data_IF_315429960077
#
_entry.id   IF_315429960077
#
_cell.length_a   1.000
_cell.length_b   1.000
_cell.length_c   1.000
_cell.angle_alpha   90.00
_cell.angle_beta   90.00
_cell.angle_gamma   90.00
#
_symmetry.space_group_name_H-M   'P 1'
#
loop_
_entity.id
_entity.type
_entity.pdbx_description
1 polymer ?
#
# COMPACT_ATOMS: atom_id res chain seq x y z
N UNK A 1 -6.38 -26.30 5.31
CA UNK A 1 -6.98 -25.17 4.11
C UNK A 1 -6.54 -23.80 4.77
N UNK A 2 -6.03 -22.94 4.27
CA UNK A 2 -5.45 -21.63 4.46
C UNK A 2 -6.74 -20.79 4.65
N UNK A 3 -6.81 -19.82 6.15
CA UNK A 3 -7.55 -19.37 6.22
C UNK A 3 -7.38 -18.00 5.58
N UNK A 4 -8.39 -17.41 4.84
CA UNK A 4 -8.41 -16.36 4.19
C UNK A 4 -9.04 -14.84 5.31
N UNK A 5 -8.23 -14.10 5.31
CA UNK A 5 -8.52 -12.96 6.56
C UNK A 5 -8.85 -11.46 5.46
N UNK A 6 -9.50 -10.53 5.71
CA UNK A 6 -9.67 -9.19 5.10
C UNK A 6 -9.68 -7.90 6.50
N UNK A 7 -8.28 -7.18 6.07
CA UNK A 7 -8.30 -6.18 7.11
C UNK A 7 -8.46 -5.13 6.02
N UNK A 8 -9.45 -4.06 6.61
CA UNK A 8 -9.79 -2.46 5.62
C UNK A 8 -9.25 -1.38 6.81
N UNK A 9 -9.05 0.04 6.11
CA UNK A 9 -9.06 1.06 6.43
C UNK A 9 -9.55 1.79 5.61
N UNK A 10 -10.41 2.83 6.38
CA UNK A 10 -10.58 4.21 5.40
C UNK A 10 -10.59 5.49 6.08
N UNK A 11 -9.65 6.29 5.66
CA UNK A 11 -9.11 7.75 5.91
C UNK A 11 -9.50 8.63 5.19
N UNK A 12 -9.87 9.32 5.81
CA UNK A 12 -10.10 11.03 5.51
C UNK A 12 -8.36 11.76 5.30
N UNK A 13 -8.80 12.18 4.51
CA UNK A 13 -7.59 13.07 3.91
C UNK A 13 -7.64 14.28 3.18
N UNK A 14 -6.92 15.42 3.39
CA UNK A 14 -7.09 17.05 3.02
C UNK A 14 -6.20 16.90 2.16
N UNK A 15 -5.36 16.22 1.52
CA UNK A 15 -4.78 16.65 0.04
C UNK A 15 -5.87 16.22 -0.93
N UNK A 16 -5.77 16.89 -2.30
CA UNK A 16 -6.53 16.41 -3.30
C UNK A 16 -6.61 15.21 -3.59
N UNK A 17 -7.33 14.34 -3.80
CA UNK A 17 -7.78 12.86 -3.61
C UNK A 17 -6.72 12.07 -4.74
N UNK A 18 -6.60 13.01 -5.71
CA UNK A 18 -6.23 12.37 -7.22
C UNK A 18 -4.91 12.70 -7.11
N UNK A 19 -3.91 13.12 -5.94
CA UNK A 19 -2.79 12.39 -5.63
C UNK A 19 -2.41 11.20 -5.25
N UNK A 20 -2.97 10.59 -4.44
CA UNK A 20 -3.00 9.75 -3.72
C UNK A 20 -2.96 7.94 -4.95
N UNK A 21 -3.78 8.54 -5.87
CA UNK A 21 -3.75 7.40 -6.78
C UNK A 21 -2.87 7.52 -7.76
N UNK A 22 -2.45 8.88 -8.22
CA UNK A 22 -0.88 9.23 -9.05
C UNK A 22 0.10 8.93 -8.40
N UNK A 23 0.15 9.21 -7.26
CA UNK A 23 1.58 8.48 -6.23
C UNK A 23 1.61 7.39 -6.37
N UNK A 24 1.03 6.36 -6.25
CA UNK A 24 1.42 5.16 -6.00
C UNK A 24 1.23 4.16 -6.87
N UNK A 25 0.47 4.97 -8.08
CA UNK A 25 0.27 4.37 -9.51
C UNK A 25 1.58 4.62 -10.36
N UNK A 26 2.04 6.31 -10.52
CA UNK A 26 3.11 6.88 -11.57
C UNK A 26 4.21 7.29 -11.05
N UNK A 27 4.14 7.44 -9.44
CA UNK A 27 5.30 7.81 -9.22
C UNK A 27 5.23 7.21 -7.15
N UNK A 28 5.58 5.86 -7.34
CA UNK A 28 5.50 5.58 -6.42
C UNK A 28 7.12 5.42 -5.42
N UNK A 29 8.15 5.79 -6.34
CA UNK A 29 9.30 5.85 -6.14
C UNK A 29 9.41 7.49 -5.25
N UNK A 30 8.54 8.45 -5.32
CA UNK A 30 8.93 9.26 -4.09
C UNK A 30 8.37 9.57 -2.84
N UNK A 31 7.31 8.15 -2.70
CA UNK A 31 6.71 7.80 -1.42
C UNK A 31 7.67 7.87 0.08
N UNK A 32 9.23 7.76 -0.69
CA UNK A 32 10.52 7.66 0.51
C UNK A 32 10.66 9.01 1.16
N UNK A 33 10.34 10.09 0.12
CA UNK A 33 10.67 11.57 0.37
C UNK A 33 9.45 12.01 1.12
N UNK A 34 8.40 11.28 0.83
CA UNK A 34 6.94 11.49 1.60
C UNK A 34 7.11 11.08 2.89
N UNK A 35 7.05 10.31 3.16
CA UNK A 35 7.16 9.46 4.47
C UNK A 35 8.00 8.60 4.69
N UNK A 36 9.65 9.04 5.08
CA UNK A 36 10.58 8.44 5.14
C UNK A 36 10.99 7.50 6.31
N UNK A 37 10.10 7.91 7.57
CA UNK A 37 10.02 7.09 8.46
C UNK A 37 9.53 5.64 8.53
N UNK A 38 8.28 5.66 7.41
CA UNK A 38 7.82 4.45 6.77
C UNK A 38 8.48 3.97 5.89
N UNK A 39 8.30 4.75 4.76
CA UNK A 39 9.33 3.66 3.53
C UNK A 39 10.56 4.67 3.65
N UNK A 40 11.51 3.39 3.30
CA UNK A 40 12.77 4.24 2.85
C UNK A 40 13.30 4.15 1.34
N UNK A 41 12.89 3.12 0.75
CA UNK A 41 12.92 3.09 -0.58
C UNK A 41 11.78 2.44 -1.35
N UNK A 42 11.84 2.53 -2.60
CA UNK A 42 11.06 2.01 -3.59
C UNK A 42 11.43 1.78 -4.88
N UNK A 43 11.92 0.92 -5.88
CA UNK A 43 13.04 0.58 -6.65
C UNK A 43 11.67 0.19 -7.87
N UNK A 44 12.04 0.21 -9.31
CA UNK A 44 11.56 -0.69 -10.26
C UNK A 44 12.05 -1.83 -10.59
N UNK A 45 11.74 -2.54 -10.48
CA UNK A 45 12.88 -4.37 -10.72
C UNK A 45 12.68 -4.71 -12.14
N UNK A 46 11.02 -4.65 -12.57
CA UNK A 46 10.87 -4.88 -14.48
C UNK A 46 9.70 -3.77 -14.63
N UNK A 47 9.62 -3.73 -15.90
CA UNK A 47 8.45 -3.27 -16.39
C UNK A 47 8.55 -1.77 -16.67
N UNK A 48 7.44 -1.04 -16.25
CA UNK A 48 7.35 0.79 -16.29
C UNK A 48 6.44 1.00 -15.40
N UNK A 49 6.89 2.25 -14.37
CA UNK A 49 5.85 3.02 -13.62
C UNK A 49 4.89 2.46 -13.66
N UNK A 50 3.34 2.38 -13.03
CA UNK A 50 2.21 3.05 -13.64
C UNK A 50 1.60 1.96 -14.72
N UNK A 51 1.98 1.05 -14.76
CA UNK A 51 1.52 -0.45 -15.75
C UNK A 51 1.61 -1.70 -15.07
N UNK A 52 0.41 -2.39 -15.13
CA UNK A 52 0.04 -3.72 -14.87
C UNK A 52 1.45 -4.73 -15.29
N UNK A 53 1.73 -5.55 -14.16
CA UNK A 53 2.67 -6.38 -14.32
C UNK A 53 3.86 -5.76 -14.17
N UNK A 54 3.99 -4.56 -13.45
CA UNK A 54 4.95 -3.97 -13.26
C UNK A 54 5.62 -4.89 -11.83
N UNK A 55 7.00 -4.52 -11.82
CA UNK A 55 7.29 -4.93 -10.24
C UNK A 55 8.34 -4.11 -9.77
N UNK A 56 7.60 -3.94 -8.59
CA UNK A 56 8.63 -2.86 -7.91
C UNK A 56 9.01 -3.78 -6.10
N UNK A 57 10.01 -3.26 -5.79
CA UNK A 57 10.81 -3.23 -4.88
C UNK A 57 11.20 -2.40 -3.76
N UNK A 58 9.84 -2.44 -2.56
CA UNK A 58 9.95 -1.66 -1.25
C UNK A 58 10.93 -2.06 -0.84
N UNK A 59 11.20 -1.39 0.15
CA UNK A 59 12.33 -1.20 1.54
C UNK A 59 10.75 -0.20 2.82
N UNK A 60 10.71 -0.79 4.00
CA UNK A 60 9.96 0.16 4.69
C UNK A 60 10.41 -0.65 6.05
N UNK A 61 10.19 0.56 7.25
CA UNK A 61 10.52 -0.11 8.87
C UNK A 61 8.83 -0.41 9.09
N UNK A 62 8.97 -1.58 9.79
CA UNK A 62 7.53 -1.85 10.89
C UNK A 62 8.26 -2.27 12.20
N UNK A 63 7.75 -1.51 12.97
CA UNK A 63 8.31 -1.91 14.89
C UNK A 63 9.65 -1.22 14.61
N UNK A 64 10.44 -0.26 13.98
CA UNK A 64 11.72 0.38 14.20
C UNK A 64 12.72 -0.94 13.28
N UNK A 65 12.14 -2.16 12.65
CA UNK A 65 12.68 -2.97 11.69
C UNK A 65 12.26 -2.68 10.27
N UNK A 66 13.92 -2.91 9.91
CA UNK A 66 13.79 -3.14 7.94
C UNK A 66 13.43 -4.02 7.63
N UNK A 67 12.51 -3.91 6.52
CA UNK A 67 11.41 -4.75 5.95
C UNK A 67 11.88 -5.04 4.56
N UNK A 68 11.09 -5.87 3.77
CA UNK A 68 11.02 -5.81 2.56
C UNK A 68 9.94 -6.30 1.47
N UNK A 69 9.50 -5.65 0.60
CA UNK A 69 8.12 -6.37 -0.13
C UNK A 69 8.72 -6.29 -1.35
N UNK A 70 8.50 -7.33 -2.47
CA UNK A 70 8.53 -7.13 -3.57
C UNK A 70 7.36 -7.43 -4.10
N UNK A 71 6.74 -6.66 -4.74
CA UNK A 71 5.12 -6.58 -5.47
C UNK A 71 5.06 -6.44 -6.97
N UNK A 72 3.92 -7.35 -7.33
CA UNK A 72 3.39 -6.81 -8.75
C UNK A 72 2.20 -6.17 -8.45
N UNK A 73 2.50 -5.10 -9.54
CA UNK A 73 1.00 -4.60 -10.09
C UNK A 73 -0.09 -5.32 -10.78
N UNK A 74 -0.93 -5.86 -10.03
CA UNK A 74 -2.06 -6.86 -10.45
C UNK A 74 -2.96 -6.04 -11.34
N UNK A 75 -3.59 -4.68 -11.06
CA UNK A 75 -4.35 -4.51 -11.23
C UNK A 75 -4.38 -2.61 -11.64
N UNK A 76 -5.07 -1.98 -12.54
CA UNK A 76 -5.15 -0.68 -12.46
C UNK A 76 -6.42 -0.03 -12.97
N UNK A 77 -7.35 0.69 -12.49
CA UNK A 77 -8.87 1.29 -13.04
C UNK A 77 -8.56 2.52 -12.94
N UNK A 78 -8.20 3.22 -13.63
CA UNK A 78 -7.80 4.82 -13.74
C UNK A 78 -9.68 5.21 -13.51
N UNK A 79 -10.23 4.80 -13.93
CA UNK A 79 -11.65 5.20 -13.72
C UNK A 79 -12.01 5.58 -12.27
N UNK A 80 -12.28 4.20 -11.73
CA UNK A 80 -12.41 3.94 -10.50
C UNK A 80 -10.72 4.22 -9.39
N UNK A 81 -9.92 5.02 -9.91
CA UNK A 81 -8.65 5.31 -9.25
C UNK A 81 -8.27 4.18 -8.27
N UNK A 82 -8.26 2.67 -8.73
CA UNK A 82 -7.77 1.53 -7.79
C UNK A 82 -6.52 1.27 -8.39
N UNK A 83 -5.85 1.14 -7.47
CA UNK A 83 -4.80 -0.07 -7.75
C UNK A 83 -4.47 -1.11 -6.86
N UNK A 84 -4.31 -2.55 -7.69
CA UNK A 84 -3.93 -3.55 -6.79
C UNK A 84 -2.42 -4.36 -6.73
N UNK A 85 -1.67 -4.41 -5.34
CA UNK A 85 -0.43 -4.78 -5.42
C UNK A 85 -0.92 -6.22 -4.75
N UNK A 86 0.36 -7.09 -5.33
CA UNK A 86 0.52 -8.57 -4.85
C UNK A 86 1.97 -8.73 -4.43
N UNK A 87 2.19 -9.37 -3.07
CA UNK A 87 3.38 -9.38 -3.07
C UNK A 87 3.81 -10.84 -3.86
N UNK A 88 4.99 -11.22 -4.35
CA UNK A 88 5.58 -12.15 -4.49
C UNK A 88 6.87 -12.92 -4.12
N UNK A 89 7.22 -11.83 -3.80
CA UNK A 89 8.67 -12.21 -2.66
C UNK A 89 8.96 -10.97 -1.10
N UNK A 90 9.32 -11.48 -0.25
CA UNK A 90 9.39 -10.39 0.79
C UNK A 90 9.13 -11.03 2.64
N UNK A 91 8.91 -9.53 3.07
CA UNK A 91 8.38 -10.64 4.83
C UNK A 91 7.18 -11.19 4.87
N UNK A 92 6.23 -11.19 3.67
CA UNK A 92 5.13 -11.84 4.02
C UNK A 92 4.74 -12.94 3.66
N UNK A 93 5.59 -13.27 1.87
CA UNK A 93 5.28 -14.39 1.52
C UNK A 93 5.74 -15.87 2.08
N UNK A 94 7.12 -15.44 3.03
CA UNK A 94 7.35 -16.59 3.95
C UNK A 94 6.68 -17.25 5.22
N UNK A 95 5.60 -16.26 5.68
CA UNK A 95 4.47 -16.77 6.53
C UNK A 95 3.37 -16.68 6.12
N UNK A 96 2.67 -16.08 5.19
CA UNK A 96 1.26 -16.01 4.17
C UNK A 96 1.07 -16.52 3.09
N UNK A 97 0.23 -17.41 3.10
CA UNK A 97 -0.10 -18.06 1.71
C UNK A 97 0.00 -16.98 0.50
N UNK A 98 -0.97 -15.95 0.53
CA UNK A 98 -1.18 -15.23 -0.11
C UNK A 98 -1.15 -13.55 0.47
N UNK A 99 -0.72 -12.30 0.26
CA UNK A 99 -1.18 -10.84 0.37
C UNK A 99 -1.05 -10.76 -1.08
N UNK A 100 -2.32 -9.44 -0.54
CA UNK A 100 -2.63 -8.65 -1.36
C UNK A 100 -3.23 -7.36 -0.97
N UNK A 101 -2.55 -6.34 -1.30
CA UNK A 101 -3.34 -4.88 -1.18
C UNK A 101 -4.05 -4.14 -2.22
N UNK A 102 -5.27 -3.83 -2.23
CA UNK A 102 -5.71 -2.76 -2.94
C UNK A 102 -5.92 -1.14 -2.24
N UNK A 103 -5.73 0.15 -3.05
CA UNK A 103 -5.78 0.91 -2.60
C UNK A 103 -7.18 1.62 -3.79
N UNK A 104 -7.74 2.44 -2.98
CA UNK A 104 -9.06 2.64 -4.03
C UNK A 104 -9.27 4.31 -3.43
N UNK A 105 -10.25 5.11 -4.15
CA UNK A 105 -10.74 6.38 -3.36
C UNK A 105 -12.12 6.56 -3.13
N UNK A 106 -12.89 6.68 -2.37
CA UNK A 106 -13.93 6.93 -1.97
C UNK A 106 -14.58 8.35 -1.81
N UNK A 107 -15.57 8.95 -2.49
CA UNK A 107 -15.80 10.48 -2.57
C UNK A 107 -17.21 10.08 -1.24
N UNK A 108 -17.23 11.00 0.00
CA UNK A 108 -18.41 10.07 0.57
C UNK A 108 -19.05 11.73 1.22
N UNK A 109 -19.49 12.52 0.43
CA UNK A 109 -20.47 13.90 0.46
C UNK A 109 -19.04 14.69 0.30
N UNK A 110 -18.88 15.57 0.89
CA UNK A 110 -17.60 16.90 1.05
C UNK A 110 -16.70 16.07 1.23
N UNK A 111 -16.47 14.66 1.83
CA UNK A 111 -14.61 13.89 2.45
C UNK A 111 -15.12 13.52 1.36
N UNK A 112 -13.28 12.99 0.91
CA UNK A 112 -12.17 12.32 0.40
C UNK A 112 -11.85 11.14 1.10
N UNK A 113 -11.67 9.86 1.16
CA UNK A 113 -11.31 8.27 1.66
C UNK A 113 -10.47 7.82 0.80
N UNK A 114 -9.17 8.25 1.35
CA UNK A 114 -8.06 6.91 0.79
C UNK A 114 -8.52 5.43 1.63
N UNK A 115 -9.14 4.83 0.53
CA UNK A 115 -9.69 2.94 1.36
C UNK A 115 -8.27 2.29 1.04
N UNK A 116 -7.94 1.57 1.85
CA UNK A 116 -7.09 0.57 2.01
C UNK A 116 -7.78 -0.99 2.35
N UNK A 117 -7.64 -1.93 1.25
CA UNK A 117 -8.25 -3.16 1.38
C UNK A 117 -6.94 -4.27 1.27
N UNK A 118 -6.72 -4.91 2.55
CA UNK A 118 -5.63 -5.96 2.73
C UNK A 118 -6.53 -7.43 2.69
N UNK A 119 -5.86 -8.48 1.61
CA UNK A 119 -6.55 -9.67 1.92
C UNK A 119 -5.17 -10.88 1.93
N UNK A 120 -5.20 -11.47 2.47
CA UNK A 120 -4.10 -12.45 2.92
C UNK A 120 -4.72 -13.93 3.31
N UNK A 121 -4.10 -14.91 2.89
CA UNK A 121 -4.19 -16.03 3.57
C UNK A 121 -3.07 -16.47 4.56
N UNK A 122 -3.89 -17.21 5.67
CA UNK A 122 -3.01 -17.39 6.77
C UNK A 122 -2.61 -19.33 6.57
N UNK A 123 -1.33 -20.00 6.94
CA UNK A 123 -1.34 -21.43 6.66
C UNK A 123 -1.84 -22.05 7.91
N UNK A 124 -2.47 -21.45 8.65
CA UNK A 124 -3.06 -22.07 10.10
C UNK A 124 -3.73 -20.63 10.84
N UNK A 125 -4.13 -21.45 12.04
CA UNK A 125 -4.33 -20.59 13.23
C UNK A 125 -3.50 -19.71 14.52
N UNK A 126 -2.54 -20.29 14.00
CA UNK A 126 -1.78 -19.55 15.06
C UNK A 126 -0.61 -18.76 14.28
N UNK A 127 -0.42 -18.50 12.65
CA UNK A 127 -0.61 -17.25 12.24
C UNK A 127 -0.84 -15.98 12.86
N UNK A 128 -0.05 -15.08 12.94
CA UNK A 128 -0.71 -13.90 13.56
C UNK A 128 -1.43 -12.87 12.69
N UNK A 129 -2.64 -11.92 12.72
CA UNK A 129 -3.08 -11.12 11.87
C UNK A 129 -1.91 -9.84 11.56
N UNK A 130 -2.54 -9.54 10.47
CA UNK A 130 -1.76 -8.32 9.98
C UNK A 130 -2.15 -7.11 10.18
N UNK A 131 -2.44 -6.62 11.65
CA UNK A 131 -2.99 -5.40 12.62
C UNK A 131 -1.97 -4.62 12.52
N UNK A 132 -0.61 -4.65 13.02
CA UNK A 132 0.61 -3.54 12.61
C UNK A 132 0.98 -3.13 11.66
N UNK A 133 0.54 -4.06 10.51
CA UNK A 133 0.94 -3.60 8.89
C UNK A 133 -0.69 -2.95 8.57
N UNK A 134 -1.61 -3.06 8.62
CA UNK A 134 -2.62 -1.97 9.10
C UNK A 134 -2.36 -0.39 9.02
N UNK A 135 -1.83 -0.50 10.67
CA UNK A 135 -1.65 0.29 11.28
C UNK A 135 -0.33 1.63 11.23
N UNK A 136 0.82 0.61 10.13
CA UNK A 136 1.57 1.05 9.18
C UNK A 136 1.13 1.75 8.13
N UNK A 137 0.58 1.33 7.37
CA UNK A 137 -0.42 1.28 6.07
C UNK A 137 -1.41 2.95 6.90
N UNK A 138 -2.04 2.86 7.34
CA UNK A 138 -2.59 3.77 7.92
C UNK A 138 -1.72 5.19 8.44
N UNK A 139 -0.72 5.19 9.18
CA UNK A 139 0.44 6.01 9.37
C UNK A 139 1.49 6.10 8.13
N UNK A 140 1.63 5.40 7.24
CA UNK A 140 1.96 5.75 6.05
C UNK A 140 1.16 6.88 5.21
N UNK A 141 -0.17 6.52 5.27
CA UNK A 141 -1.26 7.49 4.30
C UNK A 141 -1.42 8.89 4.99
N UNK A 142 -1.64 8.63 6.13
CA UNK A 142 -1.39 10.13 6.98
C UNK A 142 -0.40 11.45 6.74
N UNK A 143 0.63 10.21 7.02
CA UNK A 143 2.28 10.86 6.22
C UNK A 143 2.08 11.72 5.10
N UNK A 144 1.65 11.15 4.28
CA UNK A 144 1.80 11.25 2.75
C UNK A 144 0.49 12.26 2.51
N UNK A 145 -0.63 12.53 3.45
CA UNK A 145 -1.40 13.41 3.59
C UNK A 145 -0.47 15.09 3.85
N UNK A 146 -0.26 14.90 5.10
CA UNK A 146 0.43 15.80 5.63
C UNK A 146 1.74 16.61 4.91
N UNK A 147 2.21 15.69 3.86
CA UNK A 147 3.75 16.06 2.85
C UNK A 147 2.49 17.21 1.87
N UNK A 148 1.44 16.30 1.38
CA UNK A 148 1.10 17.45 0.22
C UNK A 148 0.38 19.01 0.79
N UNK A 149 0.11 18.72 1.92
CA UNK A 149 -1.12 19.72 2.79
C UNK A 149 -0.06 20.82 3.23
N UNK A 150 1.11 20.56 3.06
CA UNK A 150 2.13 21.36 3.89
C UNK A 150 2.29 22.07 2.75
N UNK A 151 2.50 21.69 1.50
CA UNK A 151 3.27 21.72 0.06
C UNK A 151 2.36 23.24 -1.13
N UNK A 152 0.73 23.41 -0.14
CA UNK A 152 -0.24 24.18 -0.58
C UNK A 152 -0.19 25.28 0.06
#
# INVERSE_FOLDING_TARGET
MGLKSVLCAQIEVKANKDVFHDVFTHKPHHISTMCPLHIQGCELIDGVFGTVGSKLFWTYNLEGKKKISKQIIEGIDEGKKVITFKEFEGDLVDKYDSWKATLHIEQKGEIDLVCWTMEYERPNENAPELINLLDFIIGMTKAIDDHHVKRN
#
